data_IF_707922024573
#
_entry.id   IF_707922024573
#
_cell.length_a   1.000
_cell.length_b   1.000
_cell.length_c   1.000
_cell.angle_alpha   90.00
_cell.angle_beta   90.00
_cell.angle_gamma   90.00
#
_symmetry.space_group_name_H-M   'P 1'
#
loop_
_entity.id
_entity.type
_entity.pdbx_description
1 polymer ?
#
# COMPACT_ATOMS: atom_id res chain seq x y z
N UNK A 1 24.65 -70.83 -44.02
CA UNK A 1 25.10 -70.78 -42.41
C UNK A 1 25.24 -69.95 -41.70
N UNK A 2 24.30 -69.83 -40.71
CA UNK A 2 22.93 -70.69 -40.21
C UNK A 2 22.67 -70.08 -39.19
N UNK A 3 21.00 -69.63 -38.91
CA UNK A 3 19.99 -69.85 -38.18
C UNK A 3 19.86 -68.24 -36.93
N UNK A 4 18.69 -68.01 -37.13
CA UNK A 4 18.07 -67.13 -36.00
C UNK A 4 18.18 -67.88 -34.93
N UNK A 5 17.92 -67.08 -33.75
CA UNK A 5 16.91 -66.78 -32.90
C UNK A 5 16.67 -65.28 -32.09
N UNK A 6 15.29 -65.50 -31.82
CA UNK A 6 14.59 -64.26 -31.10
C UNK A 6 14.73 -64.76 -29.55
N UNK A 7 15.04 -63.60 -28.93
CA UNK A 7 15.20 -63.25 -27.45
C UNK A 7 14.35 -61.68 -27.00
N UNK A 8 13.11 -62.31 -26.63
CA UNK A 8 11.71 -61.44 -25.83
C UNK A 8 12.28 -61.55 -24.57
N UNK A 9 12.30 -60.25 -23.89
CA UNK A 9 12.48 -60.14 -22.49
C UNK A 9 11.81 -58.81 -22.57
N UNK A 10 10.34 -59.21 -22.09
CA UNK A 10 9.39 -58.19 -20.85
C UNK A 10 10.51 -57.28 -19.74
N UNK A 11 10.54 -55.76 -19.84
CA UNK A 11 10.76 -55.50 -18.92
C UNK A 11 9.43 -54.50 -18.17
N UNK A 12 9.48 -54.75 -17.09
CA UNK A 12 7.87 -54.53 -16.73
C UNK A 12 8.38 -52.64 -15.86
N UNK A 13 7.63 -51.93 -16.62
CA UNK A 13 7.46 -50.37 -16.18
C UNK A 13 6.76 -50.30 -14.98
N UNK A 14 7.35 -50.15 -13.84
CA UNK A 14 6.61 -49.85 -12.58
C UNK A 14 7.06 -48.69 -12.47
N UNK A 15 5.97 -47.94 -13.20
CA UNK A 15 5.59 -46.25 -13.13
C UNK A 15 5.35 -45.60 -11.52
N UNK A 16 5.96 -45.23 -10.56
CA UNK A 16 6.04 -44.85 -9.12
C UNK A 16 5.16 -43.47 -9.60
N UNK A 17 4.17 -43.82 -9.19
CA UNK A 17 2.59 -42.17 -8.65
C UNK A 17 3.96 -41.54 -7.40
N UNK A 18 4.65 -40.77 -8.28
CA UNK A 18 5.05 -39.61 -7.34
C UNK A 18 4.16 -38.87 -7.08
N UNK A 19 3.10 -39.34 -5.62
CA UNK A 19 2.30 -37.82 -5.07
C UNK A 19 3.31 -36.89 -4.78
N UNK A 20 3.53 -35.89 -5.90
CA UNK A 20 4.38 -34.61 -5.69
C UNK A 20 3.00 -33.61 -4.77
N UNK A 21 3.52 -34.10 -3.22
CA UNK A 21 3.11 -33.16 -2.38
C UNK A 21 3.64 -31.32 -3.40
N UNK A 22 2.61 -31.07 -4.27
CA UNK A 22 3.03 -28.94 -3.72
C UNK A 22 3.26 -28.87 -2.53
N UNK A 23 4.16 -28.60 -2.17
CA UNK A 23 4.36 -27.59 -1.28
C UNK A 23 3.49 -26.49 -1.40
N UNK A 24 2.65 -26.30 -1.52
CA UNK A 24 1.64 -25.14 -1.46
C UNK A 24 2.77 -24.16 -0.49
N UNK A 25 3.47 -23.63 -1.10
CA UNK A 25 4.43 -22.84 -0.19
C UNK A 25 3.52 -21.62 0.12
N UNK A 26 2.67 -21.67 1.43
CA UNK A 26 1.67 -20.62 1.72
C UNK A 26 2.46 -19.34 1.53
N UNK A 27 1.95 -18.33 0.86
CA UNK A 27 2.63 -16.96 0.34
C UNK A 27 2.76 -16.40 2.13
N UNK A 28 3.96 -15.69 2.24
CA UNK A 28 4.37 -15.47 3.21
C UNK A 28 3.13 -13.91 3.82
N UNK A 29 2.29 -14.32 4.56
CA UNK A 29 1.77 -13.69 5.70
C UNK A 29 1.72 -12.01 5.20
N UNK A 30 0.85 -11.16 4.01
CA UNK A 30 1.30 -10.27 3.54
C UNK A 30 1.57 -9.09 4.70
N UNK A 31 2.95 -8.70 4.35
CA UNK A 31 3.59 -7.78 5.59
C UNK A 31 2.77 -6.64 5.64
N UNK A 32 1.23 -6.33 6.09
CA UNK A 32 0.72 -5.51 6.38
C UNK A 32 0.55 -4.25 5.46
N UNK A 33 -0.44 -5.55 4.30
CA UNK A 33 -1.92 -4.29 3.54
C UNK A 33 -0.85 -3.71 2.77
N UNK A 34 0.62 -4.05 2.33
CA UNK A 34 0.90 -3.19 0.66
C UNK A 34 0.49 -3.92 -0.66
N UNK A 35 -0.35 -4.61 -0.57
CA UNK A 35 -1.18 -4.78 -2.08
C UNK A 35 -2.27 -3.46 -2.55
N UNK A 36 -2.06 -2.65 -3.26
CA UNK A 36 -3.09 -2.05 -3.66
C UNK A 36 -4.56 -2.59 -4.10
N UNK A 37 -5.42 -2.54 -2.87
CA UNK A 37 -6.43 -3.03 -3.13
C UNK A 37 -7.36 -2.53 -3.90
N UNK A 38 -7.18 -1.10 -4.10
CA UNK A 38 -8.49 -0.27 -4.37
C UNK A 38 -7.43 0.82 -5.80
N UNK A 39 -7.80 0.71 -7.08
CA UNK A 39 -7.61 1.61 -7.49
C UNK A 39 -7.36 3.37 -7.47
N UNK A 40 -6.32 4.14 -7.57
CA UNK A 40 -6.03 5.33 -6.54
C UNK A 40 -5.58 5.95 -7.27
N UNK A 41 -5.46 6.14 -9.16
CA UNK A 41 -4.70 7.03 -9.74
C UNK A 41 -5.27 8.25 -9.88
N UNK A 42 -6.83 8.19 -10.11
CA UNK A 42 -7.66 9.45 -10.49
C UNK A 42 -8.44 9.76 -9.86
N UNK A 43 -9.42 11.32 -9.71
CA UNK A 43 -10.20 11.54 -8.79
C UNK A 43 -11.36 10.79 -8.30
N UNK A 44 -11.81 9.66 -9.97
CA UNK A 44 -12.98 8.62 -10.20
C UNK A 44 -12.36 8.25 -9.28
N UNK A 45 -11.49 6.91 -8.82
CA UNK A 45 -10.99 5.91 -8.58
C UNK A 45 -10.99 6.37 -6.59
N UNK A 46 -10.39 7.74 -6.58
CA UNK A 46 -10.96 8.08 -5.08
C UNK A 46 -12.00 8.23 -4.62
N UNK A 47 -13.29 8.66 -5.58
CA UNK A 47 -14.20 8.88 -5.17
C UNK A 47 -15.01 7.45 -5.03
N UNK A 48 -14.79 6.54 -5.70
CA UNK A 48 -15.13 5.02 -5.57
C UNK A 48 -15.39 4.62 -4.52
N UNK A 49 -13.59 4.79 -4.12
CA UNK A 49 -13.41 3.99 -3.23
C UNK A 49 -12.86 3.89 -1.44
N UNK A 50 -12.45 5.70 -1.83
CA UNK A 50 -12.63 6.16 -0.02
C UNK A 50 -13.74 7.01 0.73
N UNK A 51 -13.35 6.51 1.72
CA UNK A 51 -14.78 7.00 2.53
C UNK A 51 -14.14 8.50 3.15
N UNK A 52 -12.70 8.93 2.70
CA UNK A 52 -12.69 10.38 3.14
C UNK A 52 -11.80 10.72 2.05
N UNK A 53 -11.34 12.03 1.64
CA UNK A 53 -9.93 12.25 1.49
C UNK A 53 -9.92 13.97 2.52
N UNK A 54 -8.42 13.61 3.36
CA UNK A 54 -7.95 14.02 4.29
C UNK A 54 -6.54 14.91 4.13
N UNK A 55 -6.69 16.21 4.87
CA UNK A 55 -5.43 16.61 4.72
C UNK A 55 -4.77 16.35 6.14
N UNK A 56 -3.43 15.97 6.67
CA UNK A 56 -2.88 15.10 7.72
C UNK A 56 -1.66 15.32 7.83
N UNK A 57 -1.20 15.78 9.30
CA UNK A 57 0.02 15.73 9.87
C UNK A 57 0.90 14.63 10.65
N UNK A 58 2.23 14.06 10.11
CA UNK A 58 2.72 13.04 10.70
C UNK A 58 3.01 13.72 11.82
N UNK A 59 3.19 13.44 13.02
CA UNK A 59 3.32 13.83 14.46
C UNK A 59 4.31 13.33 15.07
N UNK A 60 4.00 11.73 14.95
CA UNK A 60 5.16 10.98 15.44
C UNK A 60 5.15 9.57 15.00
N UNK A 61 6.55 9.07 15.33
CA UNK A 61 6.12 7.88 14.01
C UNK A 61 6.64 6.53 15.77
N UNK A 62 6.65 5.25 15.27
CA UNK A 62 7.14 4.09 16.42
C UNK A 62 7.13 2.55 15.32
N UNK A 63 8.23 2.25 15.58
CA UNK A 63 8.13 0.45 15.44
C UNK A 63 7.01 0.09 15.91
N UNK A 64 6.72 -0.88 14.96
CA UNK A 64 5.63 -1.67 15.31
C UNK A 64 6.43 -3.28 15.82
N UNK A 65 6.19 -3.36 17.28
CA UNK A 65 6.73 -4.18 17.95
C UNK A 65 6.09 -6.14 17.19
N UNK A 66 7.18 -6.62 17.00
CA UNK A 66 7.25 -7.93 16.25
C UNK A 66 7.99 -9.17 17.27
N UNK A 67 6.47 -9.70 17.30
CA UNK A 67 6.60 -10.85 18.57
C UNK A 67 7.25 -11.91 18.42
N UNK A 68 8.58 -11.96 17.23
CA UNK A 68 9.71 -12.66 17.05
C UNK A 68 10.88 -11.84 16.23
N UNK A 69 12.20 -12.23 16.62
CA UNK A 69 13.10 -11.61 16.29
C UNK A 69 12.75 -11.66 14.55
N UNK A 70 12.92 -10.26 13.80
CA UNK A 70 12.76 -10.61 12.42
C UNK A 70 14.19 -11.97 11.54
N UNK A 71 14.96 -11.26 12.29
CA UNK A 71 16.24 -12.26 12.09
C UNK A 71 15.64 -13.91 12.08
N UNK A 72 15.22 -14.02 12.82
CA UNK A 72 14.67 -15.75 13.43
C UNK A 72 13.74 -15.79 12.50
N UNK A 73 12.73 -15.19 12.05
CA UNK A 73 11.21 -14.95 11.58
C UNK A 73 11.86 -15.49 9.54
N UNK A 74 13.12 -14.69 9.39
CA UNK A 74 13.27 -14.58 7.82
C UNK A 74 12.16 -13.53 7.10
N UNK A 75 12.03 -12.80 8.16
CA UNK A 75 11.14 -11.48 7.75
C UNK A 75 12.29 -10.16 7.79
N UNK A 76 12.32 -9.66 6.68
CA UNK A 76 13.43 -8.99 6.12
C UNK A 76 12.92 -7.19 6.37
N UNK A 77 11.35 -7.15 6.86
CA UNK A 77 11.07 -5.99 6.60
C UNK A 77 10.39 -5.66 8.28
N UNK A 78 10.61 -4.77 8.76
CA UNK A 78 10.08 -3.89 10.01
C UNK A 78 9.14 -3.05 9.56
N UNK A 79 7.66 -3.55 9.99
CA UNK A 79 6.61 -1.73 9.83
C UNK A 79 7.00 -0.97 10.83
N UNK A 80 6.41 0.52 10.57
CA UNK A 80 6.25 1.00 11.52
C UNK A 80 4.79 1.67 11.29
N UNK A 81 4.45 2.25 12.84
CA UNK A 81 3.12 3.13 12.89
C UNK A 81 3.63 4.68 12.89
N UNK A 82 2.83 5.26 11.69
CA UNK A 82 2.94 6.66 12.09
C UNK A 82 1.86 6.97 13.01
N UNK A 83 1.50 8.50 13.51
CA UNK A 83 0.75 8.93 14.31
C UNK A 83 0.49 10.64 13.71
N UNK A 84 -0.92 10.46 12.50
CA UNK A 84 -1.40 11.54 12.14
C UNK A 84 -2.12 11.89 12.83
N UNK A 85 -2.24 13.52 12.71
CA UNK A 85 -3.20 14.58 13.44
C UNK A 85 -3.78 15.00 12.36
N UNK A 86 -5.31 14.63 12.24
CA UNK A 86 -6.42 15.33 11.11
C UNK A 86 -6.14 16.35 11.20
N UNK A 87 -5.57 17.44 10.39
CA UNK A 87 -5.74 18.91 9.68
C UNK A 87 -7.71 19.38 9.53
N UNK A 88 -7.15 18.73 8.20
CA UNK A 88 -8.71 19.27 7.18
C UNK A 88 -9.50 18.16 6.38
N UNK A 89 -10.67 17.85 6.66
CA UNK A 89 -11.62 16.82 5.66
C UNK A 89 -11.79 17.77 4.86
N UNK A 90 -11.18 17.07 3.31
CA UNK A 90 -11.67 18.06 2.03
C UNK A 90 -12.69 17.59 0.93
N UNK A 91 -12.63 16.27 1.55
CA UNK A 91 -14.27 15.50 1.03
C UNK A 91 -14.83 14.12 1.57
N UNK A 92 -15.68 13.85 1.31
CA UNK A 92 -16.32 12.63 2.21
C UNK A 92 -17.42 11.84 1.09
N UNK A 93 -17.24 10.49 1.71
CA UNK A 93 -18.58 9.75 0.41
C UNK A 93 -19.81 9.84 0.87
N UNK A 94 -20.51 10.41 0.25
CA UNK A 94 -22.06 10.07 0.08
C UNK A 94 -22.64 9.39 1.99
N UNK A 95 -22.16 7.94 1.58
CA UNK A 95 -22.26 7.10 2.99
C UNK A 95 -20.75 6.38 3.36
N UNK A 96 -20.33 7.01 3.80
CA UNK A 96 -18.92 6.47 4.27
C UNK A 96 -18.86 5.31 5.14
N UNK A 97 -18.31 4.32 5.18
CA UNK A 97 -18.22 3.05 6.11
C UNK A 97 -17.98 3.37 8.05
N UNK A 98 -17.68 4.77 7.71
CA UNK A 98 -16.94 5.21 9.16
C UNK A 98 -16.80 6.61 9.46
N UNK A 99 -17.31 7.57 10.11
CA UNK A 99 -17.25 9.07 9.89
C UNK A 99 -15.59 9.21 10.22
N UNK A 100 -15.13 10.28 9.50
CA UNK A 100 -13.71 10.95 9.70
C UNK A 100 -13.10 10.91 11.19
N UNK A 101 -11.94 10.15 10.57
CA UNK A 101 -10.80 10.28 11.72
C UNK A 101 -11.22 11.72 13.09
N UNK A 102 -10.66 11.29 14.05
CA UNK A 102 -10.75 12.64 15.11
C UNK A 102 -9.34 12.87 15.69
N UNK A 103 -8.95 14.10 15.98
CA UNK A 103 -7.89 14.47 16.22
C UNK A 103 -6.60 13.58 15.72
N UNK A 104 -6.19 12.84 16.54
CA UNK A 104 -4.79 11.35 15.65
C UNK A 104 -5.18 10.16 15.77
N UNK A 105 -4.75 10.01 14.47
CA UNK A 105 -5.42 8.23 14.25
C UNK A 105 -3.89 7.88 14.03
N UNK A 106 -3.23 6.72 13.99
CA UNK A 106 -2.37 5.68 13.49
C UNK A 106 -2.50 5.24 12.06
N UNK A 107 -1.70 5.11 11.04
CA UNK A 107 -1.46 4.59 9.83
C UNK A 107 -0.02 3.31 10.07
N UNK A 108 -0.47 2.45 9.72
CA UNK A 108 0.87 1.56 9.19
C UNK A 108 1.66 2.02 7.90
N UNK A 109 2.97 1.83 8.07
CA UNK A 109 3.68 2.11 6.56
C UNK A 109 5.21 1.18 6.69
N UNK A 110 5.36 1.40 5.57
CA UNK A 110 6.16 0.47 5.74
C UNK A 110 7.72 1.18 6.18
N UNK A 111 8.52 0.73 6.75
CA UNK A 111 9.70 1.09 8.09
C UNK A 111 11.21 0.66 7.25
N UNK A 112 11.23 -0.27 7.88
CA UNK A 112 12.52 -0.21 7.50
C UNK A 112 12.93 -2.25 6.60
N UNK A 113 14.05 -2.48 6.18
CA UNK A 113 14.77 -3.19 5.89
C UNK A 113 15.45 -4.01 6.80
N UNK A 114 16.18 -5.02 7.13
CA UNK A 114 17.27 -5.27 7.41
C UNK A 114 18.47 -6.20 6.80
N UNK A 115 19.19 -5.26 6.37
CA UNK A 115 20.94 -4.97 6.03
C UNK A 115 21.92 -5.44 6.95
N UNK A 116 22.58 -6.26 6.74
CA UNK A 116 23.31 -7.10 7.86
C UNK A 116 22.77 -6.73 9.50
N UNK A 117 21.73 -6.65 9.84
CA UNK A 117 21.22 -6.73 11.23
C UNK A 117 20.96 -4.91 11.53
N UNK A 118 21.49 -4.20 10.23
CA UNK A 118 21.37 -2.81 10.43
C UNK A 118 19.79 -2.36 9.92
N UNK A 119 18.75 -1.15 10.26
CA UNK A 119 17.55 -1.07 10.00
C UNK A 119 18.27 -0.10 9.08
N UNK A 120 17.67 -0.34 7.73
CA UNK A 120 17.62 0.51 6.36
C UNK A 120 16.40 1.07 5.94
N UNK A 121 15.81 2.24 6.00
CA UNK A 121 14.77 2.56 5.72
C UNK A 121 14.28 2.23 4.23
N UNK A 122 13.12 2.04 3.63
CA UNK A 122 12.04 1.39 3.05
C UNK A 122 11.43 2.91 2.97
N UNK A 123 11.34 2.86 1.39
CA UNK A 123 10.13 3.75 0.69
C UNK A 123 10.10 3.10 -0.72
N UNK A 124 9.02 3.18 -1.29
CA UNK A 124 9.04 3.24 -2.74
C UNK A 124 9.48 4.59 -3.50
N UNK A 125 10.39 3.82 -4.74
CA UNK A 125 10.78 5.21 -5.40
C UNK A 125 9.77 6.17 -6.16
N UNK A 126 9.50 7.47 -5.84
CA UNK A 126 8.73 8.43 -6.02
C UNK A 126 7.16 8.45 -4.90
N UNK A 127 7.43 7.87 -3.87
CA UNK A 127 6.12 7.86 -3.10
C UNK A 127 6.52 8.51 -1.76
N UNK A 128 6.02 9.08 -1.18
CA UNK A 128 6.11 9.69 0.47
C UNK A 128 5.96 8.62 1.53
N UNK A 129 7.41 8.76 2.20
CA UNK A 129 7.65 7.79 3.38
C UNK A 129 6.68 8.23 4.13
N UNK A 130 6.29 9.03 4.86
CA UNK A 130 5.33 9.44 5.74
C UNK A 130 6.28 10.04 6.83
N UNK A 131 6.99 11.08 6.81
CA UNK A 131 7.95 11.41 7.93
C UNK A 131 7.09 12.87 8.80
N UNK A 132 8.43 12.54 9.82
CA UNK A 132 7.71 13.29 10.95
C UNK A 132 7.65 15.06 10.52
N UNK A 133 6.67 15.68 10.98
CA UNK A 133 6.39 17.02 10.62
C UNK A 133 5.87 17.54 9.24
N UNK A 134 5.53 16.63 8.35
CA UNK A 134 5.19 16.86 6.79
C UNK A 134 3.69 17.05 7.22
N UNK A 135 2.76 17.62 6.11
CA UNK A 135 1.52 17.17 5.58
C UNK A 135 1.32 16.55 4.56
N UNK A 136 0.18 15.72 4.23
CA UNK A 136 0.12 14.94 3.41
C UNK A 136 -1.56 15.23 3.03
N UNK A 137 -2.10 14.83 1.84
CA UNK A 137 -3.19 14.35 1.35
C UNK A 137 -3.53 13.04 1.20
N UNK A 138 -4.44 12.55 2.25
CA UNK A 138 -4.76 10.99 2.18
C UNK A 138 -6.18 10.99 1.70
N UNK A 139 -6.29 9.96 0.51
CA UNK A 139 -7.58 8.90 0.27
C UNK A 139 -7.62 7.53 1.40
N UNK A 140 -8.48 7.88 2.33
CA UNK A 140 -8.64 7.14 2.86
C UNK A 140 -9.90 5.97 3.36
N UNK A 141 -9.93 4.83 3.40
CA UNK A 141 -11.15 3.60 3.93
C UNK A 141 -10.47 3.10 5.17
N UNK A 142 -11.63 2.85 5.59
CA UNK A 142 -12.09 1.98 6.87
C UNK A 142 -12.14 0.81 6.41
N UNK A 143 -10.96 0.47 7.00
CA UNK A 143 -10.66 -1.75 7.10
C UNK A 143 -11.40 -2.01 8.43
N UNK A 144 -12.55 -2.95 8.21
CA UNK A 144 -13.08 -3.14 9.24
C UNK A 144 -11.76 -4.91 10.22
N UNK A 145 -12.58 -4.82 11.26
CA UNK A 145 -11.44 -6.01 11.94
C UNK A 145 -11.62 -7.21 11.75
N UNK A 146 -11.00 -8.14 11.61
CA UNK A 146 -10.59 -9.88 11.00
C UNK A 146 -10.03 -10.05 12.67
N UNK A 147 -11.51 -10.39 13.13
CA UNK A 147 -11.17 -11.33 14.19
C UNK A 147 -10.86 -12.65 14.38
N UNK A 148 -10.81 -13.44 13.61
CA UNK A 148 -10.60 -14.41 13.71
C UNK A 148 -9.68 -15.73 12.61
N UNK A 149 -8.98 -14.46 12.53
CA UNK A 149 -7.37 -14.91 11.46
C UNK A 149 -6.42 -15.52 12.76
N UNK A 150 -5.42 -16.30 12.63
CA UNK A 150 -4.18 -16.82 13.34
C UNK A 150 -3.58 -15.30 14.18
N UNK A 151 -3.70 -14.23 13.10
CA UNK A 151 -3.19 -12.84 14.13
C UNK A 151 -4.35 -12.03 13.98
N UNK A 152 -5.47 -12.02 14.67
CA UNK A 152 -6.13 -10.92 15.01
C UNK A 152 -6.04 -9.47 14.81
N UNK A 153 -6.51 -9.02 13.42
CA UNK A 153 -6.24 -7.57 12.52
C UNK A 153 -7.19 -6.50 13.23
N UNK A 154 -6.90 -5.63 14.29
CA UNK A 154 -7.94 -4.46 14.50
C UNK A 154 -8.47 -3.66 13.70
N UNK A 155 -9.89 -3.07 13.25
CA UNK A 155 -9.87 -2.05 12.34
C UNK A 155 -9.02 -1.06 12.37
N UNK A 156 -9.44 -0.28 11.51
CA UNK A 156 -8.30 0.74 11.12
C UNK A 156 -8.54 1.81 9.86
N UNK A 157 -7.79 2.78 9.74
CA UNK A 157 -7.74 3.64 8.54
C UNK A 157 -6.65 2.98 7.91
N UNK A 158 -6.75 3.35 6.59
CA UNK A 158 -5.54 2.68 5.26
C UNK A 158 -6.37 3.44 4.16
N UNK A 159 -4.86 3.83 3.38
CA UNK A 159 -5.22 4.39 2.28
C UNK A 159 -5.54 3.58 1.35
N UNK A 160 -5.80 3.90 -0.04
CA UNK A 160 -6.57 3.14 -1.14
C UNK A 160 -4.95 2.62 -1.83
N UNK A 161 -4.04 3.28 -1.91
CA UNK A 161 -2.60 2.80 -2.38
C UNK A 161 -1.66 4.23 -2.28
N UNK A 162 -0.15 3.85 -2.57
CA UNK A 162 0.87 4.74 -2.38
C UNK A 162 0.32 6.22 -3.61
N UNK A 163 -0.52 6.02 -4.56
CA UNK A 163 -0.42 7.43 -5.38
C UNK A 163 -1.78 7.87 -4.50
N UNK A 164 -2.29 7.02 -3.62
CA UNK A 164 -3.61 7.93 -2.67
C UNK A 164 -2.86 8.67 -1.97
N UNK A 165 -0.82 8.93 -1.66
CA UNK A 165 -0.32 10.09 -0.23
C UNK A 165 0.17 10.87 -1.41
N UNK A 166 -0.19 12.08 -1.34
CA UNK A 166 0.03 13.08 -2.00
C UNK A 166 0.80 13.89 -0.73
N UNK A 167 2.32 14.57 -1.24
CA UNK A 167 2.61 15.34 -0.54
C UNK A 167 1.94 16.92 -0.28
N UNK A 168 1.75 17.49 0.70
CA UNK A 168 0.82 18.82 0.88
C UNK A 168 1.72 20.34 1.73
N UNK A 169 3.43 19.89 1.62
CA UNK A 169 3.68 20.42 2.85
C UNK A 169 3.58 22.79 2.30
N UNK A 170 3.30 23.66 3.17
CA UNK A 170 2.50 24.77 2.67
C UNK A 170 1.36 24.82 2.03
N UNK A 171 0.22 24.31 2.31
CA UNK A 171 -0.56 24.37 1.31
C UNK A 171 -0.91 23.73 -0.05
N UNK A 172 0.27 23.19 -0.89
CA UNK A 172 0.57 22.81 -2.09
C UNK A 172 0.76 21.76 -2.23
N UNK A 173 -0.27 20.91 -3.22
CA UNK A 173 -0.58 19.88 -3.78
C UNK A 173 1.23 19.59 -4.46
N UNK A 174 1.43 18.26 -3.66
CA UNK A 174 2.86 18.02 -4.41
C UNK A 174 3.96 18.34 -3.78
N UNK A 175 3.87 19.63 -3.10
CA UNK A 175 5.10 19.99 -2.44
C UNK A 175 5.45 19.26 -1.01
N UNK A 176 6.52 18.77 -0.37
CA UNK A 176 6.87 18.37 0.90
C UNK A 176 7.82 16.96 0.64
N UNK A 177 7.55 16.49 1.50
CA UNK A 177 8.52 14.95 1.93
C UNK A 177 8.05 13.93 0.81
N UNK A 178 9.12 13.40 0.05
CA UNK A 178 8.92 12.12 -1.24
C UNK A 178 10.52 11.67 -0.98
N UNK A 179 10.08 9.83 -0.72
CA UNK A 179 11.24 9.33 -0.03
C UNK A 179 12.20 9.82 1.16
N UNK A 180 11.96 10.35 1.97
CA UNK A 180 12.66 11.20 3.06
C UNK A 180 13.47 12.46 2.34
N UNK A 181 13.16 12.70 1.48
CA UNK A 181 13.56 13.80 1.00
C UNK A 181 12.43 15.30 0.79
N UNK A 182 12.75 16.72 0.89
CA UNK A 182 11.85 17.62 0.61
C UNK A 182 12.14 17.94 -0.96
N UNK A 183 10.91 17.84 -1.77
CA UNK A 183 10.64 18.60 -2.81
C UNK A 183 10.18 19.66 -3.32
N UNK A 184 9.97 20.25 -4.19
CA UNK A 184 9.55 21.14 -4.54
C UNK A 184 8.36 20.60 -5.76
N UNK A 185 6.97 21.67 -5.28
CA UNK A 185 6.15 21.08 -6.36
C UNK A 185 5.80 20.26 -7.76
N UNK A 186 7.17 21.38 -8.48
CA UNK A 186 7.56 20.65 -9.72
C UNK A 186 8.61 19.49 -10.41
N UNK A 187 9.23 19.54 -9.13
CA UNK A 187 10.08 18.58 -9.30
C UNK A 187 9.44 16.90 -8.24
N UNK A 188 8.37 17.30 -7.61
CA UNK A 188 7.57 15.73 -7.44
C UNK A 188 7.74 14.42 -8.43
N UNK A 189 8.99 13.42 -7.94
CA UNK A 189 9.07 12.36 -8.57
C UNK A 189 7.37 11.58 -8.81
N UNK A 190 7.31 11.68 -10.46
CA UNK A 190 5.74 10.83 -10.99
C UNK A 190 5.45 9.94 -9.59
N UNK A 191 3.95 9.74 -9.19
CA UNK A 191 3.91 8.50 -8.60
C UNK A 191 4.35 7.41 -9.13
N UNK A 192 3.68 5.96 -8.19
CA UNK A 192 4.18 4.65 -9.03
C UNK A 192 3.52 4.96 -10.51
N UNK A 193 2.44 5.66 -10.61
CA UNK A 193 2.01 5.85 -11.72
C UNK A 193 1.41 4.73 -12.67
N UNK A 194 -0.06 4.87 -13.29
CA UNK A 194 -0.50 4.13 -14.36
C UNK A 194 0.06 2.96 -14.76
N UNK A 195 0.18 1.80 -14.84
CA UNK A 195 0.71 0.64 -16.23
C UNK A 195 0.68 1.41 -17.62
N UNK A 196 -0.19 2.42 -17.78
CA UNK A 196 0.00 2.87 -18.89
C UNK A 196 -0.04 4.23 -19.09
N UNK A 197 0.84 5.10 -18.25
CA UNK A 197 1.84 6.30 -18.34
C UNK A 197 0.64 7.23 -18.00
N UNK A 198 -0.44 7.26 -17.68
CA UNK A 198 -1.28 8.18 -17.49
C UNK A 198 -1.02 8.97 -15.89
N UNK A 199 -0.90 10.17 -15.96
CA UNK A 199 -1.02 11.36 -14.76
C UNK A 199 -1.47 10.89 -13.82
N UNK A 200 -1.72 10.46 -12.65
CA UNK A 200 -1.88 10.58 -11.41
C UNK A 200 -2.76 11.60 -10.67
N UNK A 201 -3.34 11.56 -10.23
CA UNK A 201 -4.45 12.77 -9.58
C UNK A 201 -3.58 14.06 -8.76
N UNK A 202 -2.46 13.25 -7.91
CA UNK A 202 -1.64 14.50 -7.13
C UNK A 202 -0.27 14.81 -8.09
N UNK A 203 -0.27 14.43 -9.68
CA UNK A 203 0.42 14.86 -10.67
C UNK A 203 -0.31 15.86 -11.41
N UNK A 204 -1.34 15.85 -11.73
CA UNK A 204 -2.26 16.80 -12.44
C UNK A 204 -1.92 18.08 -11.59
N UNK A 205 -2.18 17.77 -10.45
CA UNK A 205 -2.79 18.94 -9.66
C UNK A 205 -1.60 19.61 -8.77
N UNK A 206 -0.20 18.97 -9.04
CA UNK A 206 0.83 19.18 -8.55
C UNK A 206 0.98 21.00 -8.63
N UNK A 207 1.69 21.49 -7.71
CA UNK A 207 1.82 22.62 -7.33
C UNK A 207 0.17 23.66 -7.30
N UNK A 208 -1.00 23.33 -6.95
CA UNK A 208 -2.39 24.10 -7.12
C UNK A 208 -3.12 23.42 -5.47
N UNK A 209 -3.40 24.12 -5.26
CA UNK A 209 -4.10 24.42 -3.85
C UNK A 209 -5.62 23.54 -3.60
N UNK A 210 -5.90 22.98 -2.58
CA UNK A 210 -7.05 21.95 -1.77
C UNK A 210 -8.21 22.88 -2.52
N UNK A 211 -8.62 23.45 -3.23
CA UNK A 211 -10.22 24.18 -3.76
C UNK A 211 -9.75 23.16 -5.23
N UNK A 212 -8.75 23.45 -5.82
CA UNK A 212 -8.57 22.57 -7.09
C UNK A 212 -8.58 20.87 -7.20
N UNK A 213 -8.12 20.24 -5.55
CA UNK A 213 -8.84 19.00 -5.25
C UNK A 213 -10.26 18.85 -5.36
N UNK A 214 -10.65 19.40 -4.45
CA UNK A 214 -11.90 19.46 -4.02
C UNK A 214 -13.01 19.83 -5.23
N UNK A 215 -12.58 20.64 -6.24
CA UNK A 215 -13.29 20.52 -7.81
C UNK A 215 -13.00 19.51 -8.11
N UNK A 216 -11.89 18.62 -8.57
CA UNK A 216 -11.65 17.48 -9.11
C UNK A 216 -12.41 16.57 -8.31
N UNK A 217 -12.62 16.54 -7.12
CA UNK A 217 -13.29 15.12 -6.32
C UNK A 217 -14.95 15.72 -6.87
N UNK A 218 -15.13 16.34 -6.50
CA UNK A 218 -16.51 16.88 -6.64
C UNK A 218 -17.52 16.77 -8.38
N UNK A 219 -15.95 17.11 -9.07
CA UNK A 219 -16.60 16.97 -10.78
C UNK A 219 -16.72 15.53 -11.27
N UNK A 220 -15.98 14.84 -10.54
CA UNK A 220 -15.67 13.08 -10.70
C UNK A 220 -16.70 12.55 -10.05
N UNK A 221 -17.37 11.99 -11.66
CA UNK A 221 -18.25 10.52 -11.65
C UNK A 221 -17.55 9.76 -10.47
N UNK A 222 -18.18 8.99 -9.39
CA UNK A 222 -17.87 7.57 -9.17
C UNK A 222 -17.93 6.70 -9.78
N UNK A 223 -16.55 5.72 -9.94
CA UNK A 223 -16.40 4.69 -10.47
C UNK A 223 -17.45 3.34 -9.86
N UNK A 224 -18.10 2.50 -10.37
CA UNK A 224 -18.32 1.55 -9.65
C UNK A 224 -16.74 0.71 -8.52
N UNK A 225 -17.77 1.41 -7.21
CA UNK A 225 -16.85 0.42 -6.68
C UNK A 225 -16.50 -1.13 -6.62
N UNK A 226 -15.59 -1.54 -6.82
CA UNK A 226 -14.83 -3.04 -7.41
C UNK A 226 -14.87 -3.51 -5.86
N UNK A 227 -15.82 -4.57 -5.03
CA UNK A 227 -15.26 -5.07 -4.08
C UNK A 227 -14.06 -6.48 -4.20
N UNK A 228 -13.19 -5.68 -3.25
CA UNK A 228 -12.09 -6.32 -3.82
C UNK A 228 -11.91 -7.73 -2.71
#
# INVERSE_FOLDING_TARGET
>A
MTRSVTALALALTATLLTAGCADEATPPADAAGLSERYPDDTAADWVASADHVVVATVVAEREVPQDEDPAESGETTVPREVSLHLDEVVWSAEEPARGAPEGRFPLVARGWTLDEGEKVPVVAEGTPRLEVGHSYVLALFWEPAVPDGPEPVPAHWNTLGLDSVVPFDGGVIGAGEVAGTVVSPSAAPGGVGSDDGAATLGEELAGQNLDALRTALDEAAPGVREDG
#
